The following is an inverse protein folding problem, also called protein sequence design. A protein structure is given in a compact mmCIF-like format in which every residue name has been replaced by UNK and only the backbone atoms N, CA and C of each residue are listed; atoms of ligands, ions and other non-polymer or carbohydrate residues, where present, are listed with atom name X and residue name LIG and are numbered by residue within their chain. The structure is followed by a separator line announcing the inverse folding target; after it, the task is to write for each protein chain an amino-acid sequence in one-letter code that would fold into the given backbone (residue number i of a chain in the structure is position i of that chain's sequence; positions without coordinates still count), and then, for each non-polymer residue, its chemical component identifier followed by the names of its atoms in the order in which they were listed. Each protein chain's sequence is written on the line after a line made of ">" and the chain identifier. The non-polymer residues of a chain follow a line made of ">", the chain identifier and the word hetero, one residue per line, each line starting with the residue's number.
data_IF_349383532553
#
_entry.id   IF_349383532553
#
_cell.length_a   1.000
_cell.length_b   1.000
_cell.length_c   1.000
_cell.angle_alpha   90.00
_cell.angle_beta   90.00
_cell.angle_gamma   90.00
#
_symmetry.space_group_name_H-M   'P 1'
#
loop_
_entity.id
_entity.type
_entity.pdbx_description
1 polymer ?
#
# COMPACT_ATOMS: atom_id res chain seq x y z
N UNK A 1 -7.75 -15.72 -27.25
CA UNK A 1 -6.99 -15.46 -25.72
C UNK A 1 -7.77 -15.65 -24.81
N UNK A 2 -7.52 -17.11 -23.71
CA UNK A 2 -8.21 -16.98 -22.70
C UNK A 2 -8.21 -15.56 -21.56
N UNK A 3 -9.52 -14.91 -21.38
CA UNK A 3 -9.12 -13.93 -20.47
C UNK A 3 -8.82 -14.46 -19.02
N UNK A 4 -9.62 -15.48 -18.09
CA UNK A 4 -9.84 -15.70 -17.05
C UNK A 4 -10.17 -17.32 -16.75
N UNK A 5 -9.08 -17.50 -15.33
CA UNK A 5 -9.26 -18.83 -14.81
C UNK A 5 -10.26 -19.70 -14.83
N UNK A 6 -11.38 -19.15 -14.48
CA UNK A 6 -12.91 -19.09 -15.11
C UNK A 6 -13.44 -20.14 -16.41
N UNK A 7 -12.60 -19.54 -17.17
CA UNK A 7 -12.80 -20.51 -18.59
C UNK A 7 -12.18 -21.86 -18.71
N UNK A 8 -10.86 -21.90 -17.82
CA UNK A 8 -10.06 -22.62 -17.46
C UNK A 8 -10.72 -23.84 -16.61
N UNK A 9 -11.99 -23.85 -15.89
CA UNK A 9 -12.97 -24.69 -15.48
C UNK A 9 -12.13 -25.44 -14.45
N UNK A 10 -11.23 -24.96 -13.63
CA UNK A 10 -10.69 -26.09 -12.95
C UNK A 10 -9.53 -26.51 -13.44
N UNK A 11 -9.13 -26.72 -14.93
CA UNK A 11 -8.17 -27.21 -15.44
C UNK A 11 -7.17 -27.36 -14.78
N UNK A 12 -6.11 -26.32 -14.73
CA UNK A 12 -5.54 -25.78 -13.34
C UNK A 12 -4.88 -26.93 -12.39
N UNK A 13 -6.00 -26.98 -11.12
CA UNK A 13 -6.27 -27.69 -10.33
C UNK A 13 -6.13 -29.13 -11.05
N UNK A 14 -6.59 -29.63 -11.77
CA UNK A 14 -6.46 -30.45 -12.12
C UNK A 14 -4.89 -31.38 -12.92
N UNK A 15 -4.52 -30.61 -13.35
CA UNK A 15 -3.00 -30.56 -13.92
C UNK A 15 -2.35 -30.82 -12.55
N UNK A 16 -2.34 -30.00 -11.92
CA UNK A 16 -1.75 -29.85 -10.29
C UNK A 16 -1.80 -31.49 -9.90
N UNK A 17 -3.14 -31.92 -9.53
CA UNK A 17 -3.68 -33.36 -9.11
C UNK A 17 -2.92 -34.38 -9.88
N UNK A 18 -2.58 -34.19 -11.12
CA UNK A 18 -2.12 -35.24 -12.35
C UNK A 18 -0.65 -34.97 -12.00
N UNK A 19 0.12 -33.77 -11.72
CA UNK A 19 1.50 -33.82 -12.19
C UNK A 19 1.88 -33.39 -13.40
N UNK A 20 1.14 -33.02 -13.82
CA UNK A 20 1.32 -32.91 -15.41
C UNK A 20 2.18 -30.82 -15.76
N UNK A 21 2.77 -31.30 -15.04
CA UNK A 21 3.79 -29.92 -14.90
C UNK A 21 3.94 -28.99 -16.19
N UNK A 22 4.01 -29.63 -17.75
CA UNK A 22 3.51 -29.42 -18.92
C UNK A 22 2.56 -28.44 -19.03
N UNK A 23 1.38 -29.21 -19.23
CA UNK A 23 -0.05 -28.71 -19.20
C UNK A 23 -0.10 -27.68 -17.95
N UNK A 24 0.02 -27.31 -17.08
CA UNK A 24 0.15 -27.06 -16.13
C UNK A 24 0.56 -25.32 -16.30
N UNK A 25 1.93 -25.76 -17.03
CA UNK A 25 2.87 -24.28 -17.81
C UNK A 25 2.02 -23.86 -18.58
N UNK A 26 1.86 -24.70 -19.59
CA UNK A 26 0.90 -23.82 -20.77
C UNK A 26 -0.41 -23.29 -20.40
N UNK A 27 -1.27 -24.11 -19.35
CA UNK A 27 -2.13 -23.31 -18.79
C UNK A 27 -2.03 -21.93 -18.30
N UNK A 28 -1.40 -22.02 -17.70
CA UNK A 28 -0.22 -20.76 -16.99
C UNK A 28 0.15 -19.67 -17.72
N UNK A 29 0.56 -20.08 -18.98
CA UNK A 29 1.16 -19.07 -20.12
C UNK A 29 0.01 -18.40 -20.99
N UNK A 30 -1.27 -19.14 -20.84
CA UNK A 30 -2.28 -18.86 -21.65
C UNK A 30 -3.12 -18.04 -21.00
N UNK A 31 -3.31 -17.65 -19.76
CA UNK A 31 -3.83 -16.89 -19.00
C UNK A 31 -3.01 -15.17 -19.16
N UNK A 32 -4.24 -14.20 -19.33
CA UNK A 32 -3.66 -12.75 -18.99
C UNK A 32 -2.89 -12.54 -17.94
N UNK A 33 -1.66 -11.87 -17.80
CA UNK A 33 -0.49 -11.60 -17.02
C UNK A 33 -1.49 -10.08 -16.68
N UNK A 34 -2.42 -9.36 -17.38
CA UNK A 34 -3.59 -8.53 -16.01
C UNK A 34 -4.00 -8.62 -15.00
N UNK A 35 -3.26 -8.72 -13.87
CA UNK A 35 -3.97 -8.71 -12.85
C UNK A 35 -6.11 -8.36 -12.66
N UNK A 36 -6.04 -7.55 -13.26
CA UNK A 36 -7.48 -6.62 -13.28
C UNK A 36 -8.40 -7.57 -13.85
N UNK A 37 -7.81 -8.41 -14.85
CA UNK A 37 -8.62 -9.80 -15.01
C UNK A 37 -8.84 -10.84 -14.51
N UNK A 38 -8.07 -11.18 -13.73
CA UNK A 38 -8.12 -11.96 -12.48
C UNK A 38 -9.19 -12.23 -11.94
N UNK A 39 -9.54 -13.36 -11.52
CA UNK A 39 -10.97 -14.16 -11.00
C UNK A 39 -11.06 -13.13 -9.11
N UNK A 40 -10.13 -13.24 -8.59
CA UNK A 40 -10.22 -12.68 -7.07
C UNK A 40 -10.51 -11.09 -7.13
N UNK A 41 -9.71 -10.47 -8.29
CA UNK A 41 -10.57 -8.79 -8.36
C UNK A 41 -11.42 -8.56 -9.35
N UNK A 42 -12.22 -9.66 -9.76
CA UNK A 42 -13.66 -9.47 -10.83
C UNK A 42 -14.42 -9.65 -9.35
N UNK A 43 -14.58 -10.19 -8.30
CA UNK A 43 -15.81 -10.40 -7.24
C UNK A 43 -16.52 -9.18 -7.26
N UNK A 44 -17.53 -9.43 -7.31
CA UNK A 44 -18.69 -8.21 -7.10
C UNK A 44 -18.58 -7.75 -5.72
N UNK A 45 -18.32 -6.47 -5.49
CA UNK A 45 -18.57 -5.86 -3.95
C UNK A 45 -19.87 -6.29 -2.98
N UNK A 46 -18.98 -7.50 -2.66
CA UNK A 46 -20.61 -8.01 -1.65
C UNK A 46 -20.99 -6.83 -0.59
N UNK A 47 -21.68 -5.59 -1.00
CA UNK A 47 -22.30 -4.49 -0.25
C UNK A 47 -22.22 -4.99 1.15
N UNK A 48 -21.19 -4.26 2.50
CA UNK A 48 -21.91 -4.30 3.22
C UNK A 48 -22.10 -5.83 4.14
N UNK A 49 -21.49 -6.19 4.91
CA UNK A 49 -21.30 -6.92 5.89
C UNK A 49 -20.94 -5.76 7.35
N UNK A 50 -22.21 -5.11 7.37
CA UNK A 50 -22.11 -4.20 8.40
C UNK A 50 -22.33 -5.03 9.43
N UNK A 51 -22.06 -5.81 9.80
CA UNK A 51 -22.82 -6.55 10.62
C UNK A 51 -21.51 -7.03 12.02
N UNK A 52 -20.02 -6.83 11.43
CA UNK A 52 -19.37 -7.03 12.49
C UNK A 52 -18.73 -6.42 13.37
N UNK A 53 -19.23 -5.26 13.42
CA UNK A 53 -18.59 -4.47 14.41
C UNK A 53 -19.29 -4.71 16.03
N UNK A 54 -20.05 -5.11 15.97
CA UNK A 54 -20.81 -5.50 17.49
C UNK A 54 -19.94 -6.91 18.60
N UNK A 55 -19.71 -7.71 17.59
CA UNK A 55 -19.05 -8.72 18.03
C UNK A 55 -17.92 -8.44 17.86
N UNK A 56 -16.83 -7.45 17.68
CA UNK A 56 -15.92 -7.42 17.68
C UNK A 56 -15.56 -6.33 18.91
N UNK A 57 -16.28 -5.46 19.42
CA UNK A 57 -16.52 -4.25 20.14
C UNK A 57 -16.95 -5.31 21.71
N UNK A 58 -17.87 -6.39 21.90
CA UNK A 58 -18.11 -7.45 23.19
C UNK A 58 -17.20 -8.07 23.01
N UNK A 59 -16.33 -8.61 22.15
CA UNK A 59 -14.85 -9.56 22.31
C UNK A 59 -13.80 -8.80 23.33
N UNK A 60 -14.01 -6.93 22.89
CA UNK A 60 -12.96 -6.34 23.22
C UNK A 60 -11.67 -6.41 22.31
N UNK A 61 -11.95 -6.76 21.03
CA UNK A 61 -10.95 -7.18 19.98
C UNK A 61 -10.92 -5.67 19.14
N UNK A 62 -9.72 -5.22 19.43
CA UNK A 62 -8.90 -3.60 19.34
C UNK A 62 -9.16 -3.65 17.30
N UNK A 63 -10.01 -2.37 17.36
CA UNK A 63 -10.21 -1.84 16.11
C UNK A 63 -9.30 -2.01 15.27
N UNK A 64 -8.80 -2.28 13.84
CA UNK A 64 -8.00 -2.40 13.09
C UNK A 64 -7.16 -0.88 12.78
N UNK A 65 -5.96 -0.64 13.21
CA UNK A 65 -5.29 0.89 13.03
C UNK A 65 -4.80 0.80 11.60
N UNK A 66 -4.92 2.36 11.19
CA UNK A 66 -4.29 2.20 10.27
C UNK A 66 -2.48 2.46 10.76
N UNK A 67 -1.76 2.51 9.41
CA UNK A 67 -0.77 1.90 9.52
C UNK A 67 0.36 3.24 9.32
N UNK A 68 -0.41 4.39 9.58
CA UNK A 68 0.23 5.89 9.73
C UNK A 68 0.79 6.42 10.95
N UNK A 69 1.89 6.99 11.11
CA UNK A 69 2.13 7.50 12.35
C UNK A 69 1.40 8.83 12.94
N UNK A 70 0.34 8.27 13.72
CA UNK A 70 -0.17 9.72 14.70
C UNK A 70 0.35 10.59 15.49
N UNK A 71 0.41 11.90 16.02
CA UNK A 71 0.98 12.58 17.16
C UNK A 71 0.95 11.89 18.18
N UNK A 72 -0.32 11.17 18.68
CA UNK A 72 -0.88 9.86 19.72
C UNK A 72 0.30 8.94 20.05
N UNK A 73 1.08 8.77 18.39
CA UNK A 73 2.01 7.57 18.41
C UNK A 73 3.11 7.53 19.25
N UNK A 74 3.79 9.31 19.07
CA UNK A 74 5.05 10.01 19.55
C UNK A 74 5.39 9.25 20.98
N UNK A 75 3.85 9.79 22.49
CA UNK A 75 3.79 9.31 23.19
C UNK A 75 3.97 8.08 23.60
N UNK A 76 3.49 7.02 22.81
CA UNK A 76 3.52 5.14 22.95
C UNK A 76 4.77 5.13 22.61
N UNK A 77 5.66 5.48 21.67
CA UNK A 77 7.21 4.92 21.56
C UNK A 77 7.63 5.86 22.32
N UNK A 78 7.46 6.88 23.04
CA UNK A 78 8.64 7.15 24.54
C UNK A 78 7.62 6.39 25.60
N UNK A 79 6.73 5.90 25.78
CA UNK A 79 7.37 4.97 26.77
C UNK A 79 7.08 3.90 26.61
N UNK A 80 7.28 2.80 25.10
CA UNK A 80 8.54 2.04 25.00
C UNK A 80 10.06 2.13 25.09
N UNK A 81 11.08 3.22 24.53
CA UNK A 81 11.74 3.71 24.95
C UNK A 81 12.15 3.14 26.58
N UNK A 82 11.21 3.76 27.23
CA UNK A 82 11.03 4.35 28.16
C UNK A 82 11.13 2.91 29.56
N UNK A 83 10.33 2.03 28.55
CA UNK A 83 10.07 0.10 28.88
C UNK A 83 11.43 -0.63 28.65
N UNK A 84 12.54 0.21 27.64
CA UNK A 84 13.57 -1.03 27.03
C UNK A 84 14.40 -0.34 28.45
N UNK A 85 14.76 0.94 28.37
CA UNK A 85 15.58 1.45 29.68
C UNK A 85 15.36 0.48 31.07
N UNK A 86 14.10 0.46 31.40
CA UNK A 86 13.78 0.21 33.02
C UNK A 86 13.51 -1.28 32.66
N UNK A 87 13.06 -2.19 31.61
CA UNK A 87 13.60 -3.59 31.96
C UNK A 87 13.94 -4.31 29.99
N UNK A 88 14.53 -3.75 29.43
CA UNK A 88 14.62 -4.39 28.66
C UNK A 88 14.20 -4.77 27.54
N UNK A 89 14.45 -5.71 26.63
CA UNK A 89 14.18 -6.01 25.61
C UNK A 89 12.73 -6.54 25.78
N UNK A 90 12.40 -7.14 27.02
CA UNK A 90 11.36 -7.92 26.96
C UNK A 90 10.12 -7.34 27.25
N UNK A 91 10.25 -6.20 28.05
CA UNK A 91 9.35 -5.36 28.28
C UNK A 91 9.04 -4.46 27.52
N UNK A 92 10.17 -3.94 26.62
CA UNK A 92 9.73 -3.20 25.10
C UNK A 92 8.90 -4.01 24.14
N UNK A 93 9.16 -5.04 23.42
CA UNK A 93 8.62 -6.35 23.04
C UNK A 93 7.03 -6.66 23.65
N UNK A 94 6.85 -6.59 25.12
CA UNK A 94 5.72 -6.75 25.43
C UNK A 94 4.47 -5.65 25.41
N UNK A 95 5.09 -4.53 25.40
CA UNK A 95 4.42 -2.87 25.22
C UNK A 95 4.03 -2.79 23.81
N UNK A 96 5.10 -3.05 23.11
CA UNK A 96 4.82 -3.47 21.22
C UNK A 96 3.73 -4.05 20.75
N UNK A 97 3.47 -5.46 21.65
CA UNK A 97 2.30 -6.08 21.54
C UNK A 97 1.40 -5.49 22.11
N UNK A 98 1.06 -5.03 23.33
CA UNK A 98 0.13 -4.11 23.61
C UNK A 98 -0.34 -3.12 23.23
N UNK A 99 0.33 -2.20 22.48
CA UNK A 99 0.37 -1.27 22.02
C UNK A 99 1.06 -0.83 20.78
N UNK A 100 0.69 -1.21 19.34
CA UNK A 100 1.20 -1.58 18.24
C UNK A 100 1.62 -0.59 17.86
N UNK A 101 3.15 -0.39 17.69
CA UNK A 101 3.65 0.71 16.74
C UNK A 101 3.25 1.30 15.55
N UNK A 102 3.46 2.33 14.96
CA UNK A 102 3.30 2.40 13.58
C UNK A 102 4.03 2.43 12.65
N UNK A 103 3.95 1.32 11.76
CA UNK A 103 4.43 1.17 10.75
C UNK A 103 5.37 1.86 9.59
N UNK A 104 4.45 2.90 9.38
CA UNK A 104 5.05 3.86 8.72
C UNK A 104 4.88 5.39 9.49
N UNK A 105 6.18 6.32 8.81
CA UNK A 105 6.22 8.05 9.51
C UNK A 105 4.44 8.27 9.28
N UNK A 106 4.90 8.80 7.29
CA UNK A 106 3.47 9.07 6.86
C UNK A 106 2.96 7.85 5.33
N UNK A 107 1.59 7.68 6.23
CA UNK A 107 0.85 6.92 5.00
C UNK A 107 0.57 8.06 3.58
N UNK A 108 1.56 7.42 2.60
CA UNK A 108 0.90 8.25 0.97
C UNK A 108 0.60 7.47 -0.21
N UNK A 109 -0.51 7.06 -0.49
CA UNK A 109 -1.34 6.37 -1.07
C UNK A 109 -0.56 6.89 -2.77
N UNK A 110 0.05 7.59 -2.94
CA UNK A 110 0.59 8.32 -4.47
C UNK A 110 1.88 7.94 -4.06
N UNK A 111 2.64 7.47 -3.09
CA UNK A 111 4.39 6.94 -2.94
C UNK A 111 4.35 5.99 -3.44
N UNK A 112 4.78 5.48 -4.08
CA UNK A 112 5.47 3.89 -4.59
C UNK A 112 6.82 3.96 -4.25
N UNK A 113 7.11 2.64 -3.38
CA UNK A 113 8.72 2.53 -3.44
C UNK A 113 9.50 2.10 -4.33
N UNK A 114 10.74 3.18 -4.93
CA UNK A 114 11.44 2.93 -5.67
C UNK A 114 11.47 0.91 -6.28
N UNK A 115 11.92 0.35 -5.38
CA UNK A 115 11.72 -1.24 -5.51
C UNK A 115 10.72 -1.89 -6.37
N UNK A 116 9.62 -1.43 -5.64
CA UNK A 116 8.09 -2.00 -6.38
C UNK A 116 7.93 -1.17 -7.87
N UNK A 117 8.30 0.22 -7.78
CA UNK A 117 8.15 0.59 -9.09
C UNK A 117 9.40 0.04 -10.33
N UNK A 118 10.76 -0.40 -9.89
CA UNK A 118 11.63 -0.78 -10.79
C UNK A 118 10.80 -2.33 -10.97
N UNK A 119 10.29 -3.34 -10.26
CA UNK A 119 9.81 -4.50 -10.56
C UNK A 119 8.13 -4.61 -11.74
N UNK A 120 7.44 -3.38 -11.83
CA UNK A 120 6.47 -3.04 -12.60
C UNK A 120 7.08 -3.57 -14.20
N UNK A 121 5.69 -4.04 -14.70
CA UNK A 121 5.76 -4.16 -16.16
C UNK A 121 5.75 -3.10 -16.82
N UNK A 122 6.32 -2.73 -18.14
CA UNK A 122 6.15 -1.51 -18.70
C UNK A 122 4.98 -1.16 -18.85
N UNK A 123 4.11 -1.80 -18.74
CA UNK A 123 2.82 -1.23 -19.04
C UNK A 123 2.01 -0.56 -17.92
N UNK A 124 2.45 -1.22 -16.70
CA UNK A 124 1.98 -0.45 -15.51
C UNK A 124 2.81 0.68 -14.93
N UNK A 125 4.26 0.92 -15.72
CA UNK A 125 5.03 1.76 -15.51
C UNK A 125 4.11 2.83 -16.32
N UNK A 126 3.89 2.73 -17.46
CA UNK A 126 3.83 3.67 -18.85
C UNK A 126 2.02 4.18 -17.93
N UNK A 127 0.82 3.41 -17.51
CA UNK A 127 0.29 3.89 -16.68
C UNK A 127 0.16 4.45 -15.84
N UNK A 128 1.32 4.44 -14.70
CA UNK A 128 1.61 4.86 -13.76
C UNK A 128 1.85 6.18 -14.28
N UNK A 129 3.20 6.69 -15.28
CA UNK A 129 3.34 7.88 -15.80
C UNK A 129 2.22 8.66 -16.09
N UNK A 130 0.97 7.90 -17.10
CA UNK A 130 0.39 8.68 -17.18
C UNK A 130 -0.88 9.15 -16.48
N UNK A 131 -0.84 8.90 -15.02
CA UNK A 131 -1.13 8.95 -13.85
C UNK A 131 -0.80 10.07 -13.16
N UNK A 132 0.35 10.56 -13.06
CA UNK A 132 1.53 11.60 -12.14
C UNK A 132 0.83 12.86 -12.85
N UNK A 133 0.53 13.96 -12.24
CA UNK A 133 0.38 15.19 -12.72
C UNK A 133 1.53 15.54 -13.50
N UNK A 134 1.72 16.19 -14.86
CA UNK A 134 2.33 16.71 -15.28
C UNK A 134 3.39 17.49 -14.67
N UNK A 135 4.98 17.01 -15.01
CA UNK A 135 5.59 17.47 -13.90
C UNK A 135 5.68 19.39 -15.14
N UNK A 136 5.81 20.26 -13.76
CA UNK A 136 5.85 21.60 -14.36
C UNK A 136 7.39 21.84 -14.66
N UNK A 137 7.83 22.04 -16.32
CA UNK A 137 9.19 22.67 -15.77
C UNK A 137 9.23 24.06 -15.89
N UNK A 138 10.03 24.26 -14.00
CA UNK A 138 9.78 25.25 -13.79
C UNK A 138 11.34 26.31 -14.31
N UNK A 139 10.89 27.27 -15.15
CA UNK A 139 12.24 27.72 -15.79
C UNK A 139 12.11 28.60 -14.55
N UNK A 140 13.85 28.40 -14.66
CA UNK A 140 14.70 29.22 -13.05
C UNK A 140 14.68 30.65 -13.24
N UNK A 141 14.27 31.22 -14.62
CA UNK A 141 13.97 32.16 -14.45
C UNK A 141 12.75 33.14 -13.49
N UNK A 142 11.73 32.55 -13.82
CA UNK A 142 10.54 33.03 -13.29
C UNK A 142 10.61 32.35 -11.72
N UNK A 143 11.52 31.77 -11.17
CA UNK A 143 11.88 31.79 -10.12
C UNK A 143 12.25 32.90 -9.51
N UNK A 144 13.16 33.86 -10.44
CA UNK A 144 14.29 35.02 -9.81
C UNK A 144 13.17 36.29 -9.85
N UNK A 145 12.26 36.22 -11.10
CA UNK A 145 11.34 36.93 -11.01
C UNK A 145 10.10 37.27 -9.86
N UNK A 146 9.77 36.25 -9.36
CA UNK A 146 8.76 35.98 -8.15
C UNK A 146 9.48 36.39 -6.78
N UNK A 147 10.85 36.04 -6.86
CA UNK A 147 11.71 36.61 -5.41
C UNK A 147 12.07 37.55 -5.41
N UNK A 148 12.00 38.67 -6.78
CA UNK A 148 12.32 39.56 -6.99
C UNK A 148 11.34 40.85 -6.22
N UNK A 149 9.78 40.00 -6.72
CA UNK A 149 8.28 40.77 -6.21
C UNK A 149 8.24 41.05 -4.77
N UNK A 150 8.72 39.41 -4.33
CA UNK A 150 8.65 39.35 -2.90
C UNK A 150 9.66 40.40 -2.14
N UNK A 151 10.50 40.51 -2.46
CA UNK A 151 11.68 41.08 -1.87
C UNK A 151 11.33 43.41 -2.26
N UNK A 152 10.40 43.28 -3.53
CA UNK A 152 10.24 44.63 -3.52
C UNK A 152 8.96 45.12 -2.58
N UNK A 153 8.28 44.14 -1.80
CA UNK A 153 6.68 44.29 -1.23
C UNK A 153 7.74 44.60 0.09
N UNK A 154 8.91 44.68 1.09
CA UNK A 154 9.23 44.24 2.30
C UNK A 154 9.68 46.00 2.10
N UNK A 155 10.14 46.30 1.32
CA UNK A 155 11.04 48.12 1.20
C UNK A 155 9.68 48.91 1.08
N UNK A 156 8.24 48.54 1.03
CA UNK A 156 7.12 49.11 0.78
C UNK A 156 6.46 50.14 2.37
N UNK A 157 6.84 49.06 3.24
CA UNK A 157 6.27 49.27 5.01
C UNK A 157 7.12 50.08 5.84
#
# INVERSE_FOLDING_TARGET
>A
MLINEWQLKGRLNLALHYQQWADFALHLALLSPDVREQAAFCLNDQADSKAAPELAQQLGVRTERDFQCTEADLSTLAKQQQALFAGGLASMRLQTLLQPTPTVVRNDPKKIGADVADNLDLHTIRHFQASLPPQVDVDPTLLYDVLQQLDGVADAA
#
